data_IF_614896368748
#
_entry.id   IF_614896368748
#
_cell.length_a   1.000
_cell.length_b   1.000
_cell.length_c   1.000
_cell.angle_alpha   90.00
_cell.angle_beta   90.00
_cell.angle_gamma   90.00
#
_symmetry.space_group_name_H-M   'P 1'
#
loop_
_entity.id
_entity.type
_entity.pdbx_description
1 polymer ?
#
# COMPACT_ATOMS: atom_id res chain seq x y z
N UNK A 1 6.24 2.92 -16.25
CA UNK A 1 5.06 2.53 -16.64
C UNK A 1 4.09 2.89 -15.73
N UNK A 2 3.59 2.37 -14.20
CA UNK A 2 2.55 2.54 -13.41
C UNK A 2 2.25 4.40 -13.57
N UNK A 3 3.52 4.90 -12.88
CA UNK A 3 3.33 6.37 -12.98
C UNK A 3 2.72 6.94 -14.28
N UNK A 4 3.40 6.90 -15.37
CA UNK A 4 2.76 7.40 -16.60
C UNK A 4 1.63 7.00 -16.23
N UNK A 5 0.98 6.15 -16.06
CA UNK A 5 -0.54 5.52 -16.64
C UNK A 5 -1.42 6.19 -14.92
N UNK A 6 -1.05 6.32 -13.90
CA UNK A 6 -1.29 7.08 -13.08
C UNK A 6 -1.65 8.24 -13.29
N UNK A 7 -0.57 9.19 -13.33
CA UNK A 7 -0.98 10.22 -13.57
C UNK A 7 -1.14 10.89 -14.74
N UNK A 8 -1.60 10.17 -15.90
CA UNK A 8 -2.26 10.68 -17.65
C UNK A 8 -3.95 10.14 -16.72
N UNK A 9 -4.19 9.02 -15.55
CA UNK A 9 -5.67 9.36 -15.25
C UNK A 9 -5.85 10.35 -14.25
N UNK A 10 -4.85 10.80 -13.66
CA UNK A 10 -5.23 11.56 -12.68
C UNK A 10 -5.73 10.43 -11.34
N UNK A 11 -4.99 9.78 -10.95
CA UNK A 11 -5.57 8.94 -9.90
C UNK A 11 -4.67 9.43 -8.87
N UNK A 12 -5.39 8.95 -7.45
CA UNK A 12 -4.81 9.35 -6.02
C UNK A 12 -3.54 8.12 -5.88
N UNK A 13 -4.05 6.84 -6.11
CA UNK A 13 -2.80 5.83 -5.96
C UNK A 13 -2.95 4.89 -7.15
N UNK A 14 -2.50 4.04 -6.92
CA UNK A 14 -2.18 2.94 -7.65
C UNK A 14 -0.75 1.73 -7.52
N UNK A 15 -0.63 0.51 -7.97
CA UNK A 15 0.57 -0.57 -7.33
C UNK A 15 0.87 -1.53 -8.64
N UNK A 16 1.43 -2.08 -8.42
CA UNK A 16 2.07 -3.33 -8.62
C UNK A 16 2.21 -4.24 -8.12
N UNK A 17 1.90 -5.96 -8.00
CA UNK A 17 2.70 -6.43 -7.23
C UNK A 17 2.53 -8.11 -7.85
N UNK A 18 3.46 -8.75 -8.06
CA UNK A 18 3.68 -10.09 -8.68
C UNK A 18 1.78 -11.15 -8.39
N UNK A 19 1.70 -12.03 -9.12
CA UNK A 19 -0.05 -12.34 -8.87
C UNK A 19 0.11 -13.64 -7.59
N UNK A 20 0.73 -14.64 -7.41
CA UNK A 20 1.06 -14.92 -5.99
C UNK A 20 1.12 -14.09 -4.58
N UNK A 21 1.54 -12.98 -4.51
CA UNK A 21 1.14 -11.81 -3.60
C UNK A 21 -0.04 -11.08 -3.75
N UNK A 22 -0.61 -10.94 -5.07
CA UNK A 22 -1.89 -10.36 -4.98
C UNK A 22 -2.74 -11.31 -4.45
N UNK A 23 -2.96 -12.94 -4.38
CA UNK A 23 -3.97 -13.29 -3.93
C UNK A 23 -4.08 -13.04 -2.52
N UNK A 24 -2.75 -13.42 -1.52
CA UNK A 24 -2.83 -12.90 -0.25
C UNK A 24 -3.34 -11.44 0.25
N UNK A 25 -3.06 -10.14 -0.41
CA UNK A 25 -3.47 -9.38 -0.15
C UNK A 25 -5.31 -9.08 -0.80
N UNK A 26 -5.45 -9.71 -1.42
CA UNK A 26 -6.98 -9.52 -1.90
C UNK A 26 -7.71 -10.18 -0.31
N UNK A 27 -7.14 -11.49 -0.01
CA UNK A 27 -7.77 -12.01 1.41
C UNK A 27 -7.79 -10.99 2.34
N UNK A 28 -6.96 -9.76 2.64
CA UNK A 28 -7.52 -9.08 3.37
C UNK A 28 -8.56 -8.00 3.50
N UNK A 29 -9.64 -8.15 2.30
CA UNK A 29 -10.43 -7.74 2.13
C UNK A 29 -11.92 -8.49 1.79
N UNK A 30 -11.33 -9.75 1.87
CA UNK A 30 -12.20 -10.60 1.51
C UNK A 30 -13.48 -11.12 2.64
N UNK A 31 -14.55 -11.01 2.69
CA UNK A 31 -15.22 -11.50 3.86
C UNK A 31 -15.46 -12.55 3.79
N UNK A 32 -15.21 -13.29 5.23
CA UNK A 32 -15.32 -15.10 5.35
C UNK A 32 -16.70 -15.44 6.10
N UNK A 33 -17.18 -16.51 5.46
CA UNK A 33 -18.42 -17.08 6.15
C UNK A 33 -18.49 -17.08 7.46
N UNK A 34 -17.83 -17.04 8.56
CA UNK A 34 -17.38 -16.81 9.82
C UNK A 34 -17.21 -15.58 10.46
N UNK A 35 -17.31 -14.39 9.47
CA UNK A 35 -16.86 -13.06 10.52
C UNK A 35 -16.22 -12.05 8.96
N UNK A 36 -15.77 -11.43 10.07
CA UNK A 36 -14.48 -10.30 9.38
C UNK A 36 -13.50 -10.72 8.90
N UNK A 37 -13.09 -10.23 7.60
CA UNK A 37 -11.95 -10.50 6.54
C UNK A 37 -10.82 -11.79 7.95
N UNK A 38 -10.19 -12.44 7.46
CA UNK A 38 -9.56 -13.39 8.01
C UNK A 38 -8.51 -13.32 7.28
N UNK A 39 -7.43 -11.60 7.17
CA UNK A 39 -5.97 -11.99 6.26
C UNK A 39 -5.04 -12.86 6.89
N UNK A 40 -4.31 -14.24 5.50
CA UNK A 40 -3.47 -14.33 5.65
C UNK A 40 -2.52 -14.30 6.52
N UNK A 41 -1.60 -15.00 7.02
CA UNK A 41 0.22 -13.97 7.52
C UNK A 41 0.05 -13.49 8.54
N UNK A 42 -0.74 -13.21 8.98
CA UNK A 42 -0.46 -11.82 10.35
C UNK A 42 -0.59 -10.55 9.48
N UNK A 43 -1.13 -10.49 8.44
CA UNK A 43 -1.58 -9.17 7.28
C UNK A 43 -2.65 -8.80 7.96
N UNK A 44 -2.87 -7.44 8.19
CA UNK A 44 -3.89 -6.89 8.57
C UNK A 44 -5.14 -6.73 7.95
N UNK A 45 -6.68 -6.79 8.31
CA UNK A 45 -7.76 -6.90 7.59
C UNK A 45 -8.11 -5.55 7.15
N UNK A 46 -8.51 -5.08 6.46
CA UNK A 46 -9.16 -3.94 5.44
C UNK A 46 -10.45 -3.58 5.03
N UNK A 47 -10.96 -2.31 5.11
CA UNK A 47 -12.05 -1.84 5.23
C UNK A 47 -12.62 -2.64 3.88
N UNK A 48 -14.00 -2.23 3.45
CA UNK A 48 -14.15 -2.33 1.95
C UNK A 48 -13.91 -0.93 1.01
N UNK A 49 -13.37 -1.01 0.10
CA UNK A 49 -13.56 0.31 -0.76
C UNK A 49 -14.38 1.16 -0.52
N UNK A 50 -15.81 0.80 -0.49
CA UNK A 50 -16.89 2.19 -0.18
C UNK A 50 -16.99 2.14 1.17
N UNK A 51 -15.80 1.60 2.58
CA UNK A 51 -16.08 2.39 3.59
C UNK A 51 -14.75 3.36 3.89
N UNK A 52 -14.15 3.24 2.86
CA UNK A 52 -12.93 4.22 3.11
C UNK A 52 -13.02 5.79 2.85
N UNK A 53 -13.01 6.54 3.68
CA UNK A 53 -13.66 7.78 3.92
C UNK A 53 -13.21 8.97 2.58
N UNK A 54 -12.11 8.48 2.00
CA UNK A 54 -10.89 9.71 1.14
C UNK A 54 -10.54 8.71 0.00
N UNK A 55 -10.71 9.39 -1.27
CA UNK A 55 -9.81 8.34 -2.14
C UNK A 55 -8.93 9.02 -2.49
N UNK A 56 -8.04 9.36 -1.85
CA UNK A 56 -6.95 9.71 -1.63
C UNK A 56 -5.93 8.54 -0.48
N UNK A 57 -6.88 8.01 0.40
CA UNK A 57 -6.11 6.89 0.90
C UNK A 57 -6.29 5.95 0.39
N UNK A 58 -5.02 5.05 0.32
CA UNK A 58 -4.71 4.10 -0.40
C UNK A 58 -5.71 2.83 -0.40
N UNK A 59 -5.86 2.12 -1.08
CA UNK A 59 -6.67 1.03 -0.21
C UNK A 59 -6.00 -0.38 0.33
N UNK A 60 -4.66 -0.30 -0.48
CA UNK A 60 -4.32 -1.45 0.04
C UNK A 60 -2.55 -1.32 -1.05
N UNK A 61 -1.32 -1.78 0.17
CA UNK A 61 0.13 -2.29 -0.57
C UNK A 61 0.25 -2.89 -1.65
N UNK A 62 1.04 -2.66 -2.53
CA UNK A 62 1.70 -3.88 -3.12
C UNK A 62 3.17 -4.00 -3.31
N UNK A 63 3.57 -4.39 -4.36
CA UNK A 63 5.39 -4.34 -4.46
C UNK A 63 5.93 -3.14 -4.70
N UNK A 64 5.10 -2.43 -5.91
CA UNK A 64 5.17 -0.68 -5.87
C UNK A 64 4.16 -0.67 -5.94
N UNK A 65 4.40 1.42 -5.56
CA UNK A 65 3.26 1.47 -5.09
C UNK A 65 3.54 3.10 -5.92
N UNK A 66 2.27 3.72 -6.01
CA UNK A 66 2.43 4.90 -6.81
C UNK A 66 1.44 5.96 -5.67
N UNK A 67 1.96 6.83 -5.27
CA UNK A 67 0.87 7.49 -4.53
C UNK A 67 1.07 9.37 -5.22
N UNK A 68 0.10 9.81 -5.42
CA UNK A 68 -0.04 11.52 -5.90
C UNK A 68 0.13 12.34 -4.29
N UNK A 69 0.91 13.01 -4.68
CA UNK A 69 0.91 14.24 -4.21
C UNK A 69 -0.17 14.18 -2.33
N UNK A 70 -1.29 14.30 -3.00
CA UNK A 70 -2.36 14.13 -2.26
C UNK A 70 -2.36 12.99 -0.97
N UNK A 71 -2.12 11.79 -1.73
CA UNK A 71 -2.37 10.90 -1.09
C UNK A 71 -1.24 10.77 -0.59
N UNK A 72 0.30 10.88 -0.48
CA UNK A 72 1.67 10.80 -0.05
C UNK A 72 1.19 11.74 1.49
N UNK A 73 0.86 13.24 1.41
CA UNK A 73 0.25 13.88 2.33
C UNK A 73 -0.56 13.14 3.01
N UNK A 74 -1.73 12.72 3.07
CA UNK A 74 -3.10 11.88 3.92
C UNK A 74 -2.00 10.60 4.42
N UNK A 75 -1.39 10.30 4.09
CA UNK A 75 -0.48 9.07 4.56
C UNK A 75 0.21 9.29 5.59
N UNK A 76 1.19 10.81 5.06
CA UNK A 76 2.34 11.05 6.01
C UNK A 76 3.47 10.88 5.41
N UNK A 77 3.78 10.59 4.00
CA UNK A 77 4.83 10.25 3.83
C UNK A 77 5.58 11.33 2.60
N UNK A 78 6.90 11.50 2.53
CA UNK A 78 7.50 11.27 3.60
C UNK A 78 8.04 11.97 4.78
N UNK A 79 8.26 11.25 5.95
CA UNK A 79 8.83 11.28 7.18
C UNK A 79 10.20 10.93 7.11
N UNK A 80 11.29 12.05 7.00
CA UNK A 80 12.55 11.27 6.97
C UNK A 80 13.19 10.93 8.03
N UNK A 81 12.46 10.87 8.95
CA UNK A 81 13.42 10.23 10.58
C UNK A 81 12.48 8.61 10.87
N UNK A 82 11.28 8.47 10.07
CA UNK A 82 10.93 7.06 9.95
C UNK A 82 10.81 6.10 8.67
N UNK A 83 10.72 7.17 7.62
CA UNK A 83 11.21 6.42 6.09
C UNK A 83 11.88 6.45 5.76
N UNK A 84 13.63 6.24 6.10
CA UNK A 84 15.07 6.35 5.37
C UNK A 84 15.06 5.23 4.49
N UNK A 85 14.41 3.96 4.52
CA UNK A 85 14.86 2.51 4.04
C UNK A 85 13.60 2.80 2.70
N UNK A 86 12.66 2.93 3.15
CA UNK A 86 11.15 3.29 1.81
C UNK A 86 12.35 4.47 0.77
N UNK A 87 12.26 5.39 1.73
CA UNK A 87 12.75 6.55 0.70
C UNK A 87 14.10 6.37 -0.43
N UNK A 88 15.43 5.29 0.34
CA UNK A 88 16.17 4.50 -0.15
C UNK A 88 15.58 4.08 -1.81
N UNK A 89 14.50 3.55 -1.92
CA UNK A 89 13.87 2.56 -2.74
C UNK A 89 12.38 3.47 -3.19
N UNK A 90 12.35 4.73 -3.29
CA UNK A 90 11.34 5.88 -3.48
C UNK A 90 11.83 7.19 -4.52
N UNK A 91 11.05 7.00 -5.44
CA UNK A 91 11.40 8.25 -6.55
C UNK A 91 10.35 9.19 -6.72
N UNK A 92 10.26 10.75 -6.52
CA UNK A 92 9.55 11.23 -6.35
C UNK A 92 9.13 11.63 -7.91
N UNK A 93 8.05 11.87 -8.46
CA UNK A 93 7.77 11.84 -9.71
C UNK A 93 7.50 13.70 -10.19
N UNK A 94 7.03 14.02 -11.69
CA UNK A 94 6.84 15.14 -12.10
C UNK A 94 5.79 15.92 -11.49
N UNK A 95 4.67 15.31 -11.24
CA UNK A 95 3.65 16.15 -10.29
C UNK A 95 3.84 16.15 -9.12
N UNK A 96 4.69 15.93 -8.78
CA UNK A 96 5.11 15.58 -6.70
C UNK A 96 4.40 14.89 -6.19
N UNK A 97 4.18 13.78 -6.93
CA UNK A 97 3.72 12.11 -5.94
C UNK A 97 5.29 11.68 -5.90
N UNK A 98 4.56 9.65 -5.89
CA UNK A 98 5.88 8.98 -5.48
C UNK A 98 6.06 7.64 -6.04
N UNK A 99 6.69 7.17 -6.74
CA UNK A 99 6.99 5.99 -6.78
C UNK A 99 7.54 5.39 -5.90
N UNK A 100 7.01 4.05 -5.17
CA UNK A 100 7.66 3.55 -3.53
C UNK A 100 8.26 2.14 -3.92
N UNK A 101 8.74 1.68 -3.61
CA UNK A 101 8.95 0.26 -3.84
C UNK A 101 8.99 -0.06 -2.63
N UNK A 102 8.80 -1.45 -2.35
CA UNK A 102 8.69 -1.99 -0.81
C UNK A 102 9.79 -2.85 -0.51
N UNK A 103 10.24 -3.36 -1.48
CA UNK A 103 11.40 -4.80 -1.37
C UNK A 103 12.12 -4.56 -2.98
N UNK A 104 13.51 -4.70 -2.95
CA UNK A 104 14.07 -4.81 -3.77
C UNK A 104 14.04 -5.84 -5.28
N UNK A 105 13.47 -6.88 -4.43
CA UNK A 105 12.91 -8.19 -5.53
C UNK A 105 11.34 -7.73 -5.52
N UNK A 106 10.64 -8.18 -6.63
CA UNK A 106 9.34 -8.47 -6.39
C UNK A 106 8.45 -9.28 -5.12
N UNK A 107 7.68 -8.78 -5.03
CA UNK A 107 7.15 -8.91 -3.71
C UNK A 107 6.49 -10.65 -3.49
N UNK A 108 7.24 -11.23 -2.70
CA UNK A 108 6.92 -12.40 -2.57
C UNK A 108 6.69 -12.59 -0.91
N UNK A 109 5.31 -13.24 -0.76
CA UNK A 109 5.11 -13.64 0.61
C UNK A 109 5.28 -14.48 1.61
N UNK A 110 5.88 -15.51 0.74
CA UNK A 110 6.73 -17.03 1.36
C UNK A 110 8.35 -16.27 2.03
N UNK A 111 8.57 -15.15 1.42
CA UNK A 111 9.64 -15.42 2.22
C UNK A 111 9.19 -14.44 3.01
N UNK A 112 10.05 -14.71 4.57
CA UNK A 112 9.33 -13.58 5.38
C UNK A 112 10.24 -12.63 5.75
N UNK A 113 11.14 -11.82 5.00
CA UNK A 113 11.52 -10.75 4.70
C UNK A 113 11.02 -9.55 4.31
N UNK A 114 9.96 -10.22 3.05
CA UNK A 114 8.96 -9.39 2.22
C UNK A 114 7.89 -9.16 2.91
N UNK A 115 7.40 -10.81 3.72
CA UNK A 115 6.28 -10.16 4.57
C UNK A 115 6.16 -9.63 5.90
N UNK A 116 7.89 -9.46 6.75
CA UNK A 116 7.89 -8.34 7.23
C UNK A 116 7.84 -6.94 6.91
N UNK A 117 8.43 -6.60 5.49
CA UNK A 117 8.73 -5.36 5.01
C UNK A 117 7.02 -4.91 4.85
N UNK A 118 6.69 -5.73 4.09
CA UNK A 118 4.71 -5.30 4.04
C UNK A 118 4.28 -4.96 5.48
N UNK A 119 4.19 -5.82 6.29
CA UNK A 119 3.44 -5.40 7.88
C UNK A 119 4.25 -4.34 8.41
N UNK A 120 5.43 -3.76 8.27
CA UNK A 120 6.16 -2.72 8.71
C UNK A 120 5.45 -1.68 7.97
N UNK A 121 5.22 -1.62 6.97
CA UNK A 121 4.80 -0.31 6.07
C UNK A 121 3.07 -0.55 6.23
N UNK A 122 2.44 -1.44 6.60
CA UNK A 122 0.83 -1.39 7.21
C UNK A 122 1.06 -0.51 8.96
N UNK A 123 1.99 -0.84 9.60
CA UNK A 123 2.17 -0.10 11.22
C UNK A 123 2.63 0.90 10.69
N UNK A 124 3.42 1.37 9.76
CA UNK A 124 3.87 2.79 9.50
C UNK A 124 2.62 3.75 8.97
N UNK A 125 2.07 3.00 8.32
CA UNK A 125 0.65 3.66 7.85
C UNK A 125 -0.61 3.39 8.17
N UNK A 126 -0.92 3.46 9.27
CA UNK A 126 -2.11 2.86 9.75
C UNK A 126 -3.58 3.44 8.82
N UNK A 127 -3.59 4.58 8.33
CA UNK A 127 -4.53 4.74 7.27
C UNK A 127 -4.30 4.07 5.97
N UNK A 128 -4.06 3.20 5.17
CA UNK A 128 -4.25 2.47 4.47
C UNK A 128 -5.02 1.16 4.83
N UNK A 129 -5.98 0.95 4.03
CA UNK A 129 -6.92 -0.05 3.76
C UNK A 129 -8.16 0.73 4.83
N UNK A 130 -7.95 2.08 5.25
CA UNK A 130 -9.43 2.81 5.90
C UNK A 130 -8.82 2.48 7.46
N UNK A 131 -7.74 2.00 7.84
CA UNK A 131 -7.88 0.69 9.49
C UNK A 131 -7.81 1.63 10.63
N UNK A 132 -7.35 2.92 10.51
CA UNK A 132 -7.26 4.38 11.62
C UNK A 132 -8.79 4.79 11.81
N UNK A 133 -9.22 5.06 12.71
CA UNK A 133 -10.31 5.21 13.38
C UNK A 133 -10.66 7.17 12.88
N UNK A 134 -11.68 7.74 12.71
CA UNK A 134 -11.49 8.91 12.55
C UNK A 134 -11.28 9.82 13.95
#
# INVERSE_FOLDING_TARGET
>A
MLERVAEGACAFWGHATPDDAALDIAYQTAPTQEGPPSPRRGLPALKLLEQIRAPEIPYYLGWLNYWSAAAAQVIGFPDSSRDAELLSRARRTESGGWVVQLTDAPLDLDDPAHLDALKRAYQRFPEIGGRAAP
#
